data_IF_838061143841
#
_entry.id   IF_838061143841
#
_cell.length_a   1.000
_cell.length_b   1.000
_cell.length_c   1.000
_cell.angle_alpha   90.00
_cell.angle_beta   90.00
_cell.angle_gamma   90.00
#
_symmetry.space_group_name_H-M   'P 1'
#
loop_
_entity.id
_entity.type
_entity.pdbx_description
1 polymer ?
#
# COMPACT_ATOMS: atom_id res chain seq x y z
N UNK A 1 -18.33 -20.34 27.84
CA UNK A 1 -17.29 -19.19 27.88
C UNK A 1 -16.90 -18.33 26.86
N UNK A 2 -17.07 -17.95 26.06
CA UNK A 2 -15.79 -17.65 24.93
C UNK A 2 -15.02 -16.56 24.70
N UNK A 3 -14.03 -16.43 25.26
CA UNK A 3 -12.93 -15.42 24.98
C UNK A 3 -13.05 -15.13 23.71
N UNK A 4 -13.40 -13.51 23.83
CA UNK A 4 -12.86 -12.81 22.06
C UNK A 4 -11.88 -12.28 22.74
N UNK A 5 -10.98 -12.30 21.98
CA UNK A 5 -9.20 -11.77 21.76
C UNK A 5 -9.65 -10.36 20.63
N UNK A 6 -9.67 -9.37 21.27
CA UNK A 6 -9.53 -8.07 20.59
C UNK A 6 -8.31 -7.61 20.61
N UNK A 7 -7.98 -8.10 18.34
CA UNK A 7 -6.01 -7.42 18.33
C UNK A 7 -6.46 -6.45 17.98
N UNK A 8 -5.90 -5.76 18.93
CA UNK A 8 -6.06 -4.10 18.26
C UNK A 8 -4.88 -4.03 17.55
N UNK A 9 -4.73 -4.23 16.53
CA UNK A 9 -3.48 -3.28 15.49
C UNK A 9 -3.03 -1.71 15.69
N UNK A 10 -2.23 -1.90 16.47
CA UNK A 10 -2.14 0.29 16.10
C UNK A 10 -0.93 0.28 14.84
N UNK A 11 -1.76 0.85 14.06
CA UNK A 11 -0.99 1.38 12.86
C UNK A 11 -0.20 2.69 13.30
N UNK A 12 1.40 2.54 13.67
CA UNK A 12 2.20 3.73 13.80
C UNK A 12 2.53 4.64 12.46
N UNK A 13 1.66 5.04 11.98
CA UNK A 13 2.27 5.63 10.66
C UNK A 13 3.33 6.87 11.13
N UNK A 14 4.76 6.66 11.28
CA UNK A 14 5.77 7.26 11.99
C UNK A 14 6.21 8.04 9.88
N UNK A 15 6.03 9.38 10.14
CA UNK A 15 6.02 10.13 8.88
C UNK A 15 7.49 11.02 9.51
N UNK A 16 8.55 11.00 9.06
CA UNK A 16 9.62 11.32 9.32
C UNK A 16 9.92 12.44 8.33
N UNK A 17 9.62 13.92 8.59
CA UNK A 17 9.53 14.78 7.96
C UNK A 17 10.97 15.81 8.59
N UNK A 18 11.83 15.71 7.13
CA UNK A 18 13.39 16.03 7.37
C UNK A 18 13.08 17.35 7.38
N UNK A 19 13.08 18.29 8.59
CA UNK A 19 13.50 19.87 8.92
C UNK A 19 14.83 20.29 8.68
N UNK A 20 14.89 20.63 7.29
CA UNK A 20 16.08 21.25 7.16
C UNK A 20 16.39 23.10 8.25
N UNK A 21 16.98 22.85 8.80
CA UNK A 21 17.68 24.04 9.84
C UNK A 21 18.62 24.43 9.34
N UNK A 22 19.13 26.14 8.63
CA UNK A 22 20.02 26.89 7.96
C UNK A 22 21.08 27.24 9.10
N UNK A 23 22.32 28.07 9.17
CA UNK A 23 23.51 27.51 9.94
C UNK A 23 22.89 28.94 10.97
N UNK A 24 23.89 28.82 11.95
CA UNK A 24 24.11 30.07 12.94
C UNK A 24 25.56 29.95 13.84
N UNK A 25 26.91 30.68 13.34
CA UNK A 25 27.89 31.05 13.78
C UNK A 25 28.17 30.00 15.30
N UNK A 26 29.90 29.87 15.05
CA UNK A 26 31.32 30.25 15.97
C UNK A 26 31.05 29.85 17.35
N UNK A 27 31.70 29.28 17.82
CA UNK A 27 32.67 29.30 18.61
C UNK A 27 33.74 27.99 18.95
N UNK A 28 34.76 27.94 18.80
CA UNK A 28 36.22 27.18 19.30
C UNK A 28 35.93 26.84 20.23
N UNK A 29 36.47 25.77 20.31
CA UNK A 29 37.27 25.21 21.64
C UNK A 29 38.35 23.95 21.19
N UNK A 30 39.41 24.01 21.27
CA UNK A 30 40.31 22.91 21.48
C UNK A 30 40.01 21.97 22.14
N UNK A 31 40.17 20.31 22.21
CA UNK A 31 41.25 18.90 22.96
C UNK A 31 41.10 18.34 22.02
N UNK A 32 42.05 17.49 22.14
CA UNK A 32 42.65 16.15 22.72
C UNK A 32 42.00 14.88 21.39
N UNK A 33 42.90 14.04 20.62
CA UNK A 33 42.67 12.91 20.04
C UNK A 33 42.92 12.15 20.75
N UNK A 34 41.37 10.81 20.25
CA UNK A 34 41.85 9.78 20.74
C UNK A 34 41.33 9.40 19.45
N UNK A 35 42.24 8.33 18.39
CA UNK A 35 41.91 7.15 17.58
C UNK A 35 41.61 6.12 18.03
N UNK A 36 40.29 6.29 17.64
CA UNK A 36 39.37 5.00 17.42
C UNK A 36 39.15 4.68 16.42
N UNK A 37 40.16 2.76 15.90
CA UNK A 37 40.34 2.30 14.42
C UNK A 37 39.06 1.79 14.38
N UNK A 38 38.38 2.75 13.29
CA UNK A 38 37.32 2.22 13.04
C UNK A 38 37.74 1.26 11.52
N UNK A 39 37.56 0.20 11.72
CA UNK A 39 37.50 -1.05 10.91
C UNK A 39 36.31 -1.39 9.97
N UNK A 40 36.71 -0.25 8.58
CA UNK A 40 36.07 0.27 7.43
C UNK A 40 35.80 -1.76 6.98
N UNK A 41 34.61 -1.56 6.91
CA UNK A 41 33.94 -2.99 6.20
C UNK A 41 33.80 -2.51 5.02
N UNK A 42 34.01 -2.99 4.36
CA UNK A 42 34.77 -2.98 2.71
C UNK A 42 33.15 -3.23 2.30
N UNK A 43 32.60 -2.37 2.24
CA UNK A 43 31.45 -2.94 1.04
C UNK A 43 31.35 -2.10 -0.59
N UNK A 44 31.62 -3.30 -1.00
CA UNK A 44 31.53 -3.46 -2.62
C UNK A 44 30.50 -1.99 -2.89
N UNK A 45 31.66 -1.18 -3.44
CA UNK A 45 30.84 0.55 -4.23
C UNK A 45 30.22 -0.26 -5.26
N UNK A 46 28.71 -0.27 -5.32
CA UNK A 46 28.03 -0.38 -6.56
C UNK A 46 27.74 1.38 -6.66
N UNK A 47 27.95 1.79 -7.97
CA UNK A 47 27.91 3.27 -7.90
C UNK A 47 26.28 4.07 -8.03
N UNK A 48 25.30 3.28 -6.81
CA UNK A 48 23.90 3.38 -6.98
C UNK A 48 23.01 4.17 -6.19
N UNK A 49 22.27 4.88 -6.44
CA UNK A 49 21.86 5.82 -5.37
C UNK A 49 21.34 5.02 -4.14
N UNK A 50 21.39 5.76 -3.31
CA UNK A 50 21.08 4.48 -1.56
C UNK A 50 19.86 5.33 -1.48
N UNK A 51 18.26 4.26 -1.66
CA UNK A 51 16.89 4.97 -0.97
C UNK A 51 17.31 4.85 0.13
N UNK A 52 17.42 3.93 0.80
CA UNK A 52 17.30 3.52 2.96
C UNK A 52 18.62 2.74 2.88
N UNK A 53 19.12 2.84 4.01
CA UNK A 53 20.18 2.05 4.91
C UNK A 53 19.81 2.14 6.13
N UNK A 54 19.57 1.69 7.16
CA UNK A 54 18.53 1.81 8.02
C UNK A 54 19.41 0.58 9.02
N UNK A 55 19.52 0.56 10.60
CA UNK A 55 19.11 -0.40 11.66
C UNK A 55 17.92 -0.09 12.24
N UNK A 56 17.04 -1.14 12.30
CA UNK A 56 15.89 -0.99 13.25
C UNK A 56 15.15 -2.20 14.02
N UNK A 57 14.65 -1.92 14.90
CA UNK A 57 13.71 -2.60 16.03
C UNK A 57 12.41 -2.80 15.98
N UNK A 58 12.19 -4.05 15.17
CA UNK A 58 10.78 -4.45 15.34
C UNK A 58 10.13 -5.17 15.93
N UNK A 59 8.97 -4.79 16.77
CA UNK A 59 8.13 -5.17 18.00
C UNK A 59 7.62 -6.52 17.50
N UNK A 60 7.38 -6.94 18.29
CA UNK A 60 6.89 -8.95 17.77
C UNK A 60 5.42 -9.24 17.19
N UNK A 61 5.73 -9.29 16.06
CA UNK A 61 4.44 -9.90 15.62
C UNK A 61 4.07 -8.77 14.68
N UNK A 62 5.25 -7.40 14.08
CA UNK A 62 4.71 -6.47 13.68
C UNK A 62 5.72 -6.48 11.94
N UNK A 63 5.15 -5.85 11.27
CA UNK A 63 6.10 -5.38 10.22
C UNK A 63 6.31 -3.78 9.97
N UNK A 64 7.39 -3.62 9.27
CA UNK A 64 8.19 -1.91 8.73
C UNK A 64 7.83 -2.48 7.17
N UNK A 65 7.81 -1.19 6.61
CA UNK A 65 7.66 -1.10 5.50
C UNK A 65 8.69 -0.18 4.90
N UNK A 66 9.31 0.22 3.56
CA UNK A 66 10.27 1.06 3.32
C UNK A 66 9.49 1.34 1.54
N UNK A 67 9.47 2.89 1.01
CA UNK A 67 9.00 2.82 -0.04
C UNK A 67 9.70 2.68 -0.99
N UNK A 68 9.66 2.16 -2.39
CA UNK A 68 10.58 2.21 -3.23
C UNK A 68 9.63 2.83 -4.43
N UNK A 69 9.66 4.36 -4.77
CA UNK A 69 9.26 5.34 -5.91
C UNK A 69 9.99 4.75 -7.26
N UNK A 70 9.81 4.38 -7.81
CA UNK A 70 10.80 3.76 -9.47
C UNK A 70 9.45 3.66 -10.71
N UNK A 71 10.78 4.22 -11.85
CA UNK A 71 10.28 3.91 -13.28
C UNK A 71 10.27 2.79 -13.16
N UNK A 72 9.86 2.54 -14.48
CA UNK A 72 9.79 0.76 -15.20
C UNK A 72 11.43 0.71 -15.74
N UNK A 73 11.39 -0.35 -15.41
CA UNK A 73 12.70 -1.08 -16.00
C UNK A 73 14.00 -0.56 -14.45
N UNK A 74 13.52 0.12 -13.61
CA UNK A 74 14.67 0.37 -12.44
C UNK A 74 15.31 -0.60 -11.63
N UNK A 75 15.95 -1.02 -12.02
CA UNK A 75 16.67 -2.01 -10.67
C UNK A 75 17.15 -1.81 -9.39
N UNK A 76 16.66 -2.64 -8.55
CA UNK A 76 17.40 -2.43 -7.07
C UNK A 76 17.98 -3.35 -6.68
N UNK A 77 18.68 -3.09 -5.68
CA UNK A 77 19.54 -4.18 -4.87
C UNK A 77 18.45 -3.88 -3.43
N UNK A 78 18.27 -5.19 -3.11
CA UNK A 78 17.59 -4.96 -1.93
C UNK A 78 18.30 -6.04 -0.41
N UNK A 79 18.51 -5.29 0.36
CA UNK A 79 19.42 -6.54 1.36
C UNK A 79 18.14 -6.53 3.06
N UNK A 80 18.84 -6.98 3.45
CA UNK A 80 18.77 -7.67 4.63
C UNK A 80 19.70 -8.33 5.63
N UNK A 81 19.67 -8.27 7.16
CA UNK A 81 20.76 -9.02 7.99
C UNK A 81 20.42 -8.77 9.76
N UNK A 82 19.63 -9.78 9.84
CA UNK A 82 19.47 -9.99 11.36
C UNK A 82 20.28 -10.01 12.32
N UNK A 83 20.23 -8.94 13.23
CA UNK A 83 21.60 -8.92 13.84
C UNK A 83 21.28 -9.96 15.39
N UNK A 84 20.39 -10.80 15.88
CA UNK A 84 20.33 -11.23 16.31
C UNK A 84 19.74 -12.78 16.33
N UNK A 85 20.45 -13.38 14.50
CA UNK A 85 20.39 -14.58 13.99
C UNK A 85 19.03 -14.87 14.08
N UNK A 86 18.05 -14.06 13.94
CA UNK A 86 16.61 -14.24 13.85
C UNK A 86 16.21 -14.60 12.09
N UNK A 87 15.46 -15.20 12.00
CA UNK A 87 14.53 -15.90 10.73
C UNK A 87 13.42 -14.61 10.83
N UNK A 88 13.26 -13.56 9.79
CA UNK A 88 12.56 -12.66 8.99
C UNK A 88 11.78 -13.12 8.09
N UNK A 89 10.35 -12.71 8.02
CA UNK A 89 9.92 -13.11 6.31
C UNK A 89 9.71 -11.56 5.95
N UNK A 90 10.30 -11.80 5.01
CA UNK A 90 10.78 -10.45 3.61
C UNK A 90 9.75 -10.38 2.74
N UNK A 91 9.12 -9.21 2.19
CA UNK A 91 8.11 -9.01 1.19
C UNK A 91 8.61 -8.33 0.27
N UNK A 92 8.55 -8.05 -0.92
CA UNK A 92 8.35 -6.89 -1.99
C UNK A 92 7.00 -7.01 -2.41
N UNK A 93 6.02 -5.70 -2.14
CA UNK A 93 4.74 -5.73 -2.86
C UNK A 93 4.56 -4.53 -3.61
N UNK A 94 3.61 -4.18 -4.64
CA UNK A 94 2.92 -3.55 -4.89
C UNK A 94 1.52 -2.72 -4.08
N UNK A 95 1.39 -1.34 -4.35
CA UNK A 95 0.47 -1.18 -3.48
C UNK A 95 -1.10 -1.53 -3.63
N UNK A 96 -1.12 -2.18 -4.47
CA UNK A 96 -2.60 -2.54 -3.86
C UNK A 96 -2.46 -4.06 -3.25
N UNK A 97 -0.95 -4.90 -3.30
CA UNK A 97 -0.60 -6.02 -1.71
C UNK A 97 -0.07 -5.55 -0.74
N UNK A 98 -0.09 -4.24 -0.62
CA UNK A 98 0.17 -3.70 0.62
C UNK A 98 -1.05 -3.20 1.46
N UNK A 99 -2.15 -2.56 0.64
CA UNK A 99 -3.62 -2.41 0.80
C UNK A 99 -4.50 -3.76 1.16
N UNK A 100 -4.27 -4.90 0.61
CA UNK A 100 -4.76 -6.11 0.76
C UNK A 100 -3.91 -6.39 2.13
N UNK A 101 -2.55 -6.04 2.21
CA UNK A 101 -1.94 -6.52 3.56
C UNK A 101 -2.62 -6.30 4.70
N UNK A 102 -2.71 -4.79 4.66
CA UNK A 102 -2.96 -3.68 5.75
C UNK A 102 -4.66 -3.92 6.20
N UNK A 103 -5.62 -4.62 5.12
CA UNK A 103 -6.54 -4.44 5.48
C UNK A 103 -6.54 -6.13 6.05
N UNK A 104 -6.04 -7.23 5.77
CA UNK A 104 -5.97 -8.82 5.90
C UNK A 104 -5.16 -9.09 7.34
N UNK A 105 -4.23 -8.19 7.34
CA UNK A 105 -3.12 -9.33 7.84
C UNK A 105 -2.04 -9.73 6.45
N UNK A 106 -0.77 -9.78 7.15
CA UNK A 106 -0.12 -9.84 6.45
C UNK A 106 0.19 -11.61 6.45
N UNK A 107 -0.27 -12.51 7.28
CA UNK A 107 -0.21 -14.03 7.10
C UNK A 107 -1.34 -14.06 5.99
N UNK A 108 -2.29 -13.00 5.53
CA UNK A 108 -3.17 -13.87 4.43
C UNK A 108 -2.29 -13.50 3.15
N UNK A 109 -1.84 -12.39 3.42
CA UNK A 109 -0.47 -11.76 1.68
C UNK A 109 0.26 -13.13 1.72
N UNK A 110 0.46 -13.80 2.49
CA UNK A 110 1.47 -15.05 2.42
C UNK A 110 0.70 -16.26 1.70
N UNK A 111 -0.20 -16.53 2.68
CA UNK A 111 -1.17 -17.39 2.11
C UNK A 111 -1.95 -17.60 0.79
N UNK A 112 -2.31 -16.25 0.22
CA UNK A 112 -2.85 -16.25 -0.64
C UNK A 112 -1.68 -15.72 -1.85
N UNK A 113 -0.54 -16.15 -1.85
CA UNK A 113 0.70 -15.46 -2.73
C UNK A 113 0.45 -14.46 -3.25
N UNK A 114 -0.02 -13.40 -2.43
CA UNK A 114 -0.05 -11.56 -2.84
C UNK A 114 1.22 -11.03 -2.63
N UNK A 115 2.44 -11.54 -3.27
CA UNK A 115 3.52 -10.65 -3.20
C UNK A 115 4.20 -10.72 -4.67
N UNK A 116 5.26 -9.47 -4.78
CA UNK A 116 5.93 -9.69 -6.53
C UNK A 116 6.96 -10.80 -5.58
N UNK A 117 7.61 -10.78 -4.64
CA UNK A 117 8.63 -11.34 -4.58
C UNK A 117 8.59 -11.66 -2.79
N UNK A 118 9.11 -13.02 -2.68
CA UNK A 118 9.21 -13.41 -0.85
C UNK A 118 10.13 -13.84 -0.81
N UNK A 119 10.99 -13.77 0.77
CA UNK A 119 12.24 -14.67 1.20
C UNK A 119 11.84 -14.76 2.94
N UNK A 120 12.61 -15.92 2.80
CA UNK A 120 12.62 -15.97 4.87
C UNK A 120 13.85 -16.53 5.07
N UNK A 121 14.40 -16.08 6.38
CA UNK A 121 15.48 -16.32 6.33
C UNK A 121 16.41 -15.26 7.39
N UNK A 122 17.51 -15.12 7.58
CA UNK A 122 17.72 -14.79 8.76
C UNK A 122 18.98 -13.37 7.85
N UNK A 123 19.40 -13.67 6.76
CA UNK A 123 19.82 -12.42 5.76
C UNK A 123 19.64 -12.83 4.47
N UNK A 124 19.33 -11.99 3.06
CA UNK A 124 19.55 -12.03 2.04
C UNK A 124 20.04 -10.63 1.03
N UNK A 125 20.37 -10.50 -0.23
CA UNK A 125 20.19 -9.78 -0.92
C UNK A 125 19.97 -10.10 -2.25
N UNK A 126 19.57 -9.51 -3.03
CA UNK A 126 18.22 -9.69 -3.92
C UNK A 126 18.14 -8.70 -5.01
N UNK A 127 18.44 -8.64 -6.54
CA UNK A 127 17.71 -7.55 -7.00
C UNK A 127 16.67 -7.73 -7.70
N UNK A 128 15.76 -6.52 -8.13
CA UNK A 128 14.50 -6.31 -8.91
C UNK A 128 14.48 -5.92 -9.77
N UNK A 129 14.05 -5.52 -10.75
CA UNK A 129 13.49 -5.11 -11.87
C UNK A 129 12.22 -5.00 -12.08
N UNK A 130 11.87 -3.45 -11.39
CA UNK A 130 10.13 -3.12 -11.73
C UNK A 130 9.69 -3.39 -12.88
N UNK A 131 8.58 -3.99 -13.14
CA UNK A 131 7.72 -3.54 -14.54
C UNK A 131 7.12 -2.59 -14.81
N UNK A 132 6.76 -2.12 -14.04
CA UNK A 132 5.81 -0.50 -14.42
C UNK A 132 6.51 0.68 -12.93
N UNK A 133 6.15 1.54 -13.91
CA UNK A 133 6.14 3.20 -12.95
C UNK A 133 5.45 3.15 -11.66
N UNK A 134 5.74 3.11 -10.74
CA UNK A 134 4.91 2.85 -9.42
C UNK A 134 5.91 2.86 -7.70
N UNK A 135 5.26 3.04 -6.93
CA UNK A 135 5.68 2.81 -5.78
C UNK A 135 5.50 0.98 -5.22
N UNK A 136 6.46 0.58 -4.70
CA UNK A 136 7.06 -0.40 -4.28
C UNK A 136 6.89 -0.56 -3.02
N UNK A 137 6.73 -1.43 -2.49
CA UNK A 137 7.14 -1.76 -0.49
C UNK A 137 8.00 -2.90 -0.34
N UNK A 138 9.04 -2.17 0.17
CA UNK A 138 10.12 -3.64 1.37
C UNK A 138 9.26 -3.84 2.50
N UNK A 139 9.00 -4.70 2.59
CA UNK A 139 8.06 -5.12 4.25
C UNK A 139 9.07 -6.42 4.45
N UNK A 140 9.55 -6.14 5.75
CA UNK A 140 10.35 -6.68 6.88
C UNK A 140 9.27 -7.48 7.88
N UNK A 141 9.10 -8.54 7.89
CA UNK A 141 7.77 -8.79 9.39
C UNK A 141 8.68 -9.82 10.12
N UNK A 142 8.66 -9.86 11.43
CA UNK A 142 9.48 -9.96 12.57
C UNK A 142 7.66 -11.44 13.00
N UNK A 143 7.75 -12.53 12.64
CA UNK A 143 7.08 -13.34 13.14
C UNK A 143 7.82 -14.35 14.33
N UNK A 144 8.35 -13.64 15.04
CA UNK A 144 8.32 -13.96 16.73
C UNK A 144 7.26 -13.22 17.85
N UNK A 145 7.76 -13.69 18.58
CA UNK A 145 6.25 -13.23 19.68
C UNK A 145 7.09 -11.93 20.79
N UNK A 146 8.30 -12.04 20.31
CA UNK A 146 9.52 -11.08 20.66
C UNK A 146 10.58 -10.13 20.20
N UNK A 147 10.97 -9.33 20.37
CA UNK A 147 11.47 -7.93 19.55
C UNK A 147 12.79 -8.58 19.05
N UNK A 148 13.08 -7.82 17.57
CA UNK A 148 14.46 -8.55 16.33
C UNK A 148 14.95 -7.20 16.21
N UNK A 149 16.38 -7.15 16.12
CA UNK A 149 16.86 -6.22 15.41
C UNK A 149 17.49 -6.73 13.96
N UNK A 150 17.60 -5.96 13.24
CA UNK A 150 18.39 -5.81 11.99
C UNK A 150 19.01 -4.84 10.84
N UNK A 151 19.61 -5.03 9.62
CA UNK A 151 20.11 -3.91 9.05
C UNK A 151 19.14 -4.36 8.00
N UNK A 152 18.63 -3.40 7.18
CA UNK A 152 18.36 -3.46 6.13
C UNK A 152 18.62 -2.04 4.88
N UNK A 153 18.99 -2.54 3.69
CA UNK A 153 19.39 -1.51 2.77
C UNK A 153 18.72 -1.73 1.26
N UNK A 154 18.35 -0.41 0.64
CA UNK A 154 17.37 -0.42 -1.04
C UNK A 154 18.74 0.70 -1.62
N UNK A 155 19.38 -0.24 -2.63
CA UNK A 155 20.36 0.79 -3.74
C UNK A 155 19.84 0.75 -5.30
N UNK A 156 19.42 1.65 -5.67
CA UNK A 156 18.92 2.04 -6.90
C UNK A 156 20.32 1.93 -8.47
N UNK A 157 19.91 0.51 -8.18
CA UNK A 157 21.29 0.21 -9.48
C UNK A 157 21.34 1.32 -10.64
N UNK A 158 20.07 0.88 -11.56
CA UNK A 158 19.47 1.56 -12.25
C UNK A 158 18.10 2.08 -12.41
N UNK A 159 17.62 3.32 -13.34
CA UNK A 159 16.42 3.76 -13.39
C UNK A 159 16.43 5.09 -12.67
N UNK A 160 15.39 5.24 -12.56
CA UNK A 160 15.11 6.84 -11.88
C UNK A 160 14.09 6.54 -10.47
N UNK A 161 13.90 7.62 -9.81
CA UNK A 161 13.59 7.53 -8.83
C UNK A 161 12.03 8.60 -8.83
N UNK A 162 11.11 8.38 -8.91
CA UNK A 162 9.63 9.05 -8.95
C UNK A 162 9.27 10.21 -7.77
N UNK A 163 8.95 11.41 -8.24
CA UNK A 163 8.88 12.72 -7.20
C UNK A 163 7.61 12.30 -6.63
N UNK A 164 6.63 11.66 -7.70
CA UNK A 164 5.16 11.22 -7.61
C UNK A 164 4.86 9.99 -7.58
N UNK A 165 3.52 9.42 -7.28
CA UNK A 165 3.27 7.87 -7.35
C UNK A 165 1.97 7.76 -7.35
N UNK A 166 1.07 6.93 -7.76
CA UNK A 166 -0.32 6.61 -7.42
C UNK A 166 -0.01 5.40 -6.88
N UNK A 167 -0.76 5.82 -5.23
CA UNK A 167 -0.83 4.64 -4.75
C UNK A 167 -2.19 3.99 -4.49
N UNK A 168 -2.00 2.80 -5.34
CA UNK A 168 -3.10 2.25 -6.28
C UNK A 168 -3.74 1.34 -4.94
N UNK A 169 -4.91 1.75 -4.15
CA UNK A 169 -5.45 0.43 -3.16
C UNK A 169 -6.39 -0.50 -3.55
N UNK A 170 -6.74 -0.82 -4.80
CA UNK A 170 -7.56 -1.52 -5.99
C UNK A 170 -7.37 -1.08 -7.27
N UNK A 171 -7.61 -1.89 -8.52
CA UNK A 171 -7.58 -1.72 -9.26
C UNK A 171 -8.03 -3.47 -10.27
N UNK A 172 -8.40 -3.14 -11.38
CA UNK A 172 -9.26 -4.55 -11.93
C UNK A 172 -9.74 -4.29 -13.43
N UNK A 173 -8.93 -4.97 -14.56
CA UNK A 173 -9.28 -5.11 -15.94
C UNK A 173 -9.91 -6.07 -16.52
N UNK A 174 -10.92 -5.62 -16.83
CA UNK A 174 -12.13 -7.01 -17.64
C UNK A 174 -13.02 -7.70 -16.73
N UNK A 175 -13.09 -7.19 -15.52
CA UNK A 175 -13.72 -7.51 -14.20
C UNK A 175 -15.06 -8.05 -14.47
N UNK A 176 -15.74 -9.45 -14.54
CA UNK A 176 -16.94 -9.41 -14.76
C UNK A 176 -18.11 -9.07 -13.75
N UNK A 177 -18.81 -8.70 -13.67
CA UNK A 177 -19.76 -8.48 -12.95
C UNK A 177 -21.38 -9.23 -13.75
N UNK A 178 -22.13 -10.16 -12.94
CA UNK A 178 -22.65 -10.30 -13.15
C UNK A 178 -24.26 -9.52 -13.23
N UNK A 179 -25.46 -9.91 -13.87
CA UNK A 179 -26.42 -9.10 -13.31
C UNK A 179 -27.06 -9.38 -11.68
N UNK A 180 -27.47 -8.21 -11.18
CA UNK A 180 -27.48 -7.62 -9.80
C UNK A 180 -26.42 -8.13 -9.35
N UNK A 181 -24.87 -8.61 -9.38
CA UNK A 181 -23.81 -8.97 -9.17
C UNK A 181 -23.16 -7.81 -8.68
N UNK A 182 -22.72 -7.31 -7.66
CA UNK A 182 -21.76 -6.47 -7.06
C UNK A 182 -20.15 -7.16 -6.19
N UNK A 183 -19.27 -5.92 -6.07
CA UNK A 183 -18.27 -6.06 -5.86
C UNK A 183 -17.87 -4.83 -4.74
N UNK A 184 -17.07 -5.19 -3.81
CA UNK A 184 -16.53 -4.09 -2.87
C UNK A 184 -15.52 -4.03 -2.75
N UNK A 185 -14.50 -3.01 -2.70
CA UNK A 185 -12.68 -2.69 -2.55
C UNK A 185 -12.80 -1.96 -1.08
N UNK A 186 -12.38 -2.27 -0.35
CA UNK A 186 -12.13 -1.53 0.99
C UNK A 186 -10.96 -1.08 1.47
N UNK A 187 -10.99 0.19 1.85
CA UNK A 187 -9.63 1.06 1.63
C UNK A 187 -9.51 1.81 3.05
N UNK A 188 -8.86 1.92 3.92
CA UNK A 188 -8.67 2.85 5.30
C UNK A 188 -8.38 4.26 4.92
N UNK A 189 -9.02 5.50 5.53
CA UNK A 189 -8.80 6.57 4.68
C UNK A 189 -8.36 7.12 6.38
N UNK A 190 -7.45 8.63 6.30
CA UNK A 190 -7.72 9.39 7.48
C UNK A 190 -8.98 10.17 7.27
N UNK A 191 -9.01 11.22 8.02
CA UNK A 191 -10.08 12.54 7.64
C UNK A 191 -9.13 13.84 7.08
N UNK A 192 -10.08 13.74 5.95
CA UNK A 192 -9.75 14.80 4.95
C UNK A 192 -8.57 14.45 3.65
N UNK A 193 -8.41 12.84 3.79
CA UNK A 193 -7.40 12.08 2.65
C UNK A 193 -8.56 11.95 1.62
N UNK A 194 -8.28 12.40 0.53
CA UNK A 194 -9.01 12.17 -1.01
C UNK A 194 -8.39 10.95 -1.81
N UNK A 195 -9.41 10.43 -2.64
CA UNK A 195 -8.81 9.25 -3.23
C UNK A 195 -9.69 9.22 -4.49
N UNK A 196 -9.00 9.21 -5.75
CA UNK A 196 -9.55 9.07 -6.81
C UNK A 196 -10.11 7.81 -7.30
N UNK A 197 -11.32 7.33 -8.27
CA UNK A 197 -11.99 6.74 -8.63
C UNK A 197 -11.81 6.75 -9.87
N UNK A 198 -11.16 5.54 -10.74
CA UNK A 198 -11.78 5.87 -12.21
C UNK A 198 -12.74 4.27 -12.65
N UNK A 199 -13.07 4.74 -13.55
CA UNK A 199 -14.13 3.07 -13.85
C UNK A 199 -14.53 3.22 -15.14
N UNK A 200 -14.61 1.94 -16.20
CA UNK A 200 -14.86 2.34 -17.60
C UNK A 200 -15.66 0.77 -17.65
N UNK A 201 -16.79 0.95 -18.00
CA UNK A 201 -17.53 -0.11 -18.58
C UNK A 201 -17.47 -0.77 -19.81
N UNK A 202 -16.85 -1.75 -20.07
CA UNK A 202 -17.00 -2.23 -21.55
C UNK A 202 -18.27 -2.36 -22.03
N UNK A 203 -18.65 -2.25 -22.93
CA UNK A 203 -19.70 -1.75 -23.46
C UNK A 203 -19.63 -2.95 -24.66
N UNK A 204 -20.78 -3.71 -25.12
CA UNK A 204 -21.18 -4.67 -26.20
C UNK A 204 -21.85 -3.69 -27.43
N UNK A 205 -21.49 -4.06 -28.37
CA UNK A 205 -21.79 -3.02 -30.24
C UNK A 205 -23.42 -2.92 -29.54
N UNK A 206 -24.14 -3.45 -29.00
CA UNK A 206 -26.21 -3.08 -28.59
C UNK A 206 -26.48 -2.50 -27.96
N UNK A 207 -25.80 -2.51 -26.56
CA UNK A 207 -26.46 -1.70 -25.64
C UNK A 207 -25.67 -0.55 -24.52
N UNK A 208 -26.01 0.20 -24.24
CA UNK A 208 -25.91 0.92 -23.10
C UNK A 208 -25.64 0.22 -21.91
N UNK A 209 -24.82 -0.07 -21.20
CA UNK A 209 -24.04 -0.62 -19.76
C UNK A 209 -24.04 0.45 -18.93
N UNK A 210 -24.66 0.51 -18.06
CA UNK A 210 -23.63 1.03 -16.68
C UNK A 210 -23.82 0.45 -15.48
N UNK A 211 -23.41 1.11 -14.30
CA UNK A 211 -22.55 0.30 -13.28
C UNK A 211 -23.13 1.41 -12.42
N UNK A 212 -23.71 1.03 -10.75
CA UNK A 212 -23.54 1.61 -9.97
C UNK A 212 -22.91 1.87 -9.40
N UNK A 213 -22.39 2.91 -8.11
CA UNK A 213 -21.15 3.16 -7.44
C UNK A 213 -21.65 3.67 -6.20
N UNK A 214 -21.42 3.25 -4.96
CA UNK A 214 -21.44 3.96 -3.47
C UNK A 214 -20.28 4.01 -3.16
N UNK A 215 -20.65 4.77 -2.51
CA UNK A 215 -19.15 4.99 -1.12
C UNK A 215 -19.84 4.81 -0.12
N UNK A 216 -19.87 3.97 1.21
CA UNK A 216 -20.21 3.69 2.31
C UNK A 216 -19.02 3.46 3.43
N UNK A 217 -19.37 4.02 4.56
CA UNK A 217 -18.51 3.32 5.55
C UNK A 217 -18.52 1.99 6.09
N UNK A 218 -17.95 1.34 6.61
CA UNK A 218 -17.95 -0.40 7.16
C UNK A 218 -19.81 -0.68 8.07
N UNK A 219 -20.33 0.85 8.70
CA UNK A 219 -21.70 0.00 8.84
C UNK A 219 -22.17 0.53 8.34
N UNK A 220 -22.53 1.13 7.10
CA UNK A 220 -23.21 1.27 5.79
C UNK A 220 -23.35 0.36 5.07
N UNK A 221 -22.17 0.06 4.52
CA UNK A 221 -21.70 -1.24 4.39
C UNK A 221 -22.87 -2.67 4.31
N UNK A 222 -22.14 -3.33 5.81
CA UNK A 222 -22.90 -3.99 6.38
C UNK A 222 -24.24 -3.75 6.47
N UNK A 223 -25.09 -3.16 6.75
CA UNK A 223 -26.46 -2.62 6.39
C UNK A 223 -27.18 -2.79 4.81
N UNK A 224 -26.14 -2.25 4.52
CA UNK A 224 -26.18 -2.56 2.76
C UNK A 224 -26.52 -3.69 2.20
N UNK A 225 -25.74 -4.41 2.29
CA UNK A 225 -25.55 -5.91 2.12
C UNK A 225 -27.01 -6.75 2.73
N UNK A 226 -27.41 -6.16 3.59
CA UNK A 226 -28.97 -7.09 4.01
C UNK A 226 -29.89 -6.63 3.04
N UNK A 227 -29.67 -5.03 2.74
CA UNK A 227 -30.64 -4.95 1.74
C UNK A 227 -30.26 -4.00 0.82
N UNK A 228 -29.71 -4.32 -0.16
CA UNK A 228 -29.14 -3.52 -1.53
C UNK A 228 -30.01 -2.30 -1.81
N UNK A 229 -31.58 -3.28 -1.89
CA UNK A 229 -32.44 -1.66 -2.88
C UNK A 229 -32.98 -1.12 -1.90
N UNK A 230 -33.38 -1.66 -0.91
CA UNK A 230 -33.98 -0.69 0.13
C UNK A 230 -33.26 0.09 1.09
N UNK A 231 -32.00 0.36 0.90
CA UNK A 231 -31.15 1.03 2.06
C UNK A 231 -31.24 2.39 2.04
N UNK A 232 -31.71 3.00 3.19
CA UNK A 232 -31.85 4.13 3.38
C UNK A 232 -30.66 4.84 4.27
N UNK A 233 -29.74 4.02 4.64
CA UNK A 233 -28.39 4.79 5.48
C UNK A 233 -27.81 5.36 4.89
N UNK A 234 -26.55 6.05 5.40
CA UNK A 234 -26.07 7.01 4.83
C UNK A 234 -24.90 6.41 3.80
N UNK A 235 -24.98 7.61 2.58
CA UNK A 235 -24.17 7.14 1.29
C UNK A 235 -23.35 8.27 0.98
N UNK A 236 -21.90 7.84 1.05
CA UNK A 236 -21.04 9.21 1.26
C UNK A 236 -20.76 9.90 -0.46
N UNK A 237 -21.30 8.91 -1.37
CA UNK A 237 -21.26 9.21 -3.15
C UNK A 237 -22.34 7.82 -3.62
N UNK A 238 -23.00 8.37 -4.53
CA UNK A 238 -24.17 7.70 -5.34
C UNK A 238 -24.16 8.11 -6.83
N UNK A 239 -23.78 7.51 -7.37
CA UNK A 239 -23.60 7.50 -9.05
C UNK A 239 -25.23 7.26 -9.85
N UNK A 240 -26.17 7.38 -8.77
CA UNK A 240 -27.53 6.52 -9.76
C UNK A 240 -28.19 7.95 -9.61
N UNK A 241 -27.54 8.98 -9.86
CA UNK A 241 -28.56 10.49 -10.38
C UNK A 241 -27.58 10.57 -11.64
N UNK A 242 -26.63 9.63 -12.23
CA UNK A 242 -25.99 9.95 -13.76
C UNK A 242 -26.29 9.07 -14.20
N UNK A 243 -27.21 9.15 -14.94
CA UNK A 243 -27.39 7.98 -16.01
C UNK A 243 -27.14 8.33 -17.38
N UNK A 244 -26.36 6.63 -17.99
CA UNK A 244 -26.01 6.22 -18.90
C UNK A 244 -24.36 6.92 -18.81
N UNK A 245 -23.54 6.91 -17.80
CA UNK A 245 -22.15 6.44 -17.67
C UNK A 245 -21.32 5.49 -17.95
N UNK A 246 -20.97 4.71 -19.19
CA UNK A 246 -19.87 4.14 -19.41
C UNK A 246 -18.80 4.13 -18.88
N UNK A 247 -18.23 5.43 -18.63
CA UNK A 247 -17.04 5.83 -17.79
C UNK A 247 -17.18 7.14 -16.80
N UNK A 248 -16.10 7.09 -16.19
CA UNK A 248 -16.19 8.13 -15.18
C UNK A 248 -14.89 8.50 -14.25
N UNK A 249 -14.67 9.37 -14.04
CA UNK A 249 -13.56 9.72 -12.76
C UNK A 249 -14.26 10.42 -11.50
N UNK A 250 -13.71 10.27 -10.36
CA UNK A 250 -14.20 11.29 -9.43
C UNK A 250 -13.88 11.16 -7.89
N UNK A 251 -13.44 12.27 -7.35
CA UNK A 251 -13.09 12.10 -6.25
C UNK A 251 -13.84 11.96 -4.97
N UNK A 252 -13.36 10.97 -4.00
CA UNK A 252 -13.47 10.95 -2.70
C UNK A 252 -12.95 11.73 -1.62
N UNK A 253 -13.48 12.85 -0.80
CA UNK A 253 -12.86 12.71 0.51
C UNK A 253 -12.97 12.51 1.77
N UNK A 254 -12.64 11.67 2.80
CA UNK A 254 -12.86 11.04 3.80
C UNK A 254 -13.44 12.03 4.90
N UNK A 255 -14.85 12.21 5.36
CA UNK A 255 -15.47 13.19 6.21
C UNK A 255 -14.66 13.00 7.51
N UNK A 256 -14.38 11.74 8.07
CA UNK A 256 -13.91 10.82 9.10
C UNK A 256 -12.79 10.03 8.99
N UNK A 257 -11.92 9.54 9.76
CA UNK A 257 -11.14 8.43 9.63
C UNK A 257 -11.98 7.28 9.60
N UNK A 258 -11.59 5.86 8.46
CA UNK A 258 -12.29 5.38 8.81
C UNK A 258 -12.26 4.01 7.45
N UNK A 259 -12.37 3.11 7.28
CA UNK A 259 -12.69 1.96 6.01
C UNK A 259 -14.02 2.74 5.58
N UNK A 260 -13.49 2.51 4.44
CA UNK A 260 -14.67 3.09 2.90
C UNK A 260 -14.61 1.84 2.31
N UNK A 261 -15.94 1.66 1.81
CA UNK A 261 -16.70 0.84 0.73
C UNK A 261 -16.78 1.20 -0.65
N UNK A 262 -16.04 1.22 -1.22
CA UNK A 262 -16.56 1.44 -2.92
C UNK A 262 -16.96 0.41 -3.65
N UNK A 263 -18.46 0.16 -3.74
CA UNK A 263 -19.17 -0.92 -3.66
C UNK A 263 -19.64 -0.35 -5.72
N UNK A 264 -19.35 -1.35 -6.28
CA UNK A 264 -19.83 -1.19 -7.93
C UNK A 264 -20.68 -2.21 -8.26
N UNK A 265 -22.22 -1.89 -8.56
CA UNK A 265 -23.49 -2.59 -8.83
C UNK A 265 -23.93 -2.58 -9.96
N UNK A 266 -23.94 -3.97 -10.42
CA UNK A 266 -24.92 -4.20 -12.24
C UNK A 266 -26.13 -4.22 -11.57
N UNK A 267 -26.97 -3.57 -11.27
CA UNK A 267 -27.82 -3.35 -10.89
C UNK A 267 -28.98 -3.38 -11.89
N UNK A 268 -29.06 -2.75 -12.52
CA UNK A 268 -30.20 -2.17 -13.60
C UNK A 268 -29.48 -2.67 -15.19
N UNK A 269 -28.34 -2.89 -15.25
CA UNK A 269 -27.84 -3.93 -16.85
C UNK A 269 -28.49 -4.93 -17.10
N UNK A 270 -29.31 -5.45 -17.56
CA UNK A 270 -30.06 -6.43 -18.43
C UNK A 270 -29.36 -7.86 -18.07
N UNK A 271 -28.42 -7.61 -18.43
CA UNK A 271 -26.60 -8.78 -18.40
C UNK A 271 -25.48 -8.61 -17.56
N UNK A 272 -24.90 -10.20 -17.30
CA UNK A 272 -23.48 -9.48 -16.76
C UNK A 272 -22.45 -8.35 -18.13
N UNK A 273 -22.03 -7.47 -17.12
CA UNK A 273 -21.14 -6.08 -17.68
C UNK A 273 -19.13 -6.53 -17.03
N UNK A 274 -18.61 -5.89 -18.20
CA UNK A 274 -17.36 -6.10 -18.02
C UNK A 274 -16.73 -4.54 -17.63
N UNK A 275 -15.44 -4.22 -16.51
CA UNK A 275 -15.40 -3.62 -16.09
C UNK A 275 -14.02 -2.94 -15.61
N UNK A 276 -13.21 -2.18 -16.60
CA UNK A 276 -12.17 -1.86 -15.89
C UNK A 276 -11.83 -0.51 -14.44
N UNK A 277 -11.31 -0.60 -13.68
CA UNK A 277 -11.37 0.22 -12.84
C UNK A 277 -10.02 0.69 -11.97
N UNK A 278 -9.71 1.46 -11.89
CA UNK A 278 -8.92 2.09 -10.31
C UNK A 278 -9.01 2.86 -9.23
N UNK A 279 -8.87 2.45 -8.07
CA UNK A 279 -8.87 3.36 -6.90
C UNK A 279 -7.77 3.23 -6.44
N UNK A 280 -7.40 4.60 -5.89
CA UNK A 280 -5.78 5.65 -6.02
C UNK A 280 -5.64 6.71 -5.24
N UNK A 281 -4.86 7.10 -4.32
CA UNK A 281 -4.12 8.35 -3.86
C UNK A 281 -3.42 8.76 -4.70
N UNK A 282 -3.17 10.46 -4.98
CA UNK A 282 -1.67 10.93 -5.38
C UNK A 282 -0.84 11.10 -4.43
N UNK A 283 0.35 10.07 -4.27
CA UNK A 283 1.25 11.04 -3.58
C UNK A 283 2.44 11.38 -4.20
N UNK A 284 3.14 12.25 -3.02
CA UNK A 284 4.37 12.75 -3.32
C UNK A 284 5.61 12.26 -2.68
N UNK A 285 6.58 12.04 -2.71
CA UNK A 285 8.03 11.50 -2.31
C UNK A 285 8.38 12.70 -1.58
#
# INVERSE_FOLDING_TARGET
MKNKIIILGLIALIAVASMCTTPGSNQQQTSTSQQTTNTEQQTSSSSGEVLFNEKYTIKNLNYLYNIIPVTKGSIVTLSFESIDDEILDIYLLDSTQLNYTTAYGIANTKKNNRYLKYYSGVQSEFKYTFPEDGAYYFVIHNIHDYQTQFYYSGVLESGEKLQKYQFVTDQGTNVYYARDGWRSYTTYLQKGETINVYYSVKQNEYRNLFIKIYVLDNNGFTSWKRSPVDYSGKIYFDSTNERDRSFEQFKFTAPEKGYYNFVFWNRDSPEGLRLDFKIYKDMKV
#
